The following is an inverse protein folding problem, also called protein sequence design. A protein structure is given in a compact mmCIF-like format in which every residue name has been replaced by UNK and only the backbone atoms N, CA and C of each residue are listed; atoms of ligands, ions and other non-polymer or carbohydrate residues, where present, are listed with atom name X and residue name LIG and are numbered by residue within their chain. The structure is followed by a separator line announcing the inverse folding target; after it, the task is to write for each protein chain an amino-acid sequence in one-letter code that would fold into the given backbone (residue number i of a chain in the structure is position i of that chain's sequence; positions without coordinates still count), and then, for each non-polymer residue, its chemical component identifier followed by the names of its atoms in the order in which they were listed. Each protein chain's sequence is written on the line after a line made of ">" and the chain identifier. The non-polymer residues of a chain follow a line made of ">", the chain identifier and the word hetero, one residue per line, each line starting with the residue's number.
data_IF_199278632360
#
_entry.id   IF_199278632360
#
_cell.length_a   1.000
_cell.length_b   1.000
_cell.length_c   1.000
_cell.angle_alpha   90.00
_cell.angle_beta   90.00
_cell.angle_gamma   90.00
#
_symmetry.space_group_name_H-M   'P 1'
#
loop_
_entity.id
_entity.type
_entity.pdbx_description
1 polymer ?
#
# COMPACT_ATOMS: atom_id res chain seq x y z
N UNK A 1 -10.13 15.74 12.72
CA UNK A 1 -9.52 15.02 11.46
C UNK A 1 -9.38 13.59 11.63
N UNK A 2 -9.78 12.94 10.74
CA UNK A 2 -9.36 11.55 10.72
C UNK A 2 -8.55 11.03 10.20
N UNK A 3 -7.42 10.64 10.60
CA UNK A 3 -6.49 9.94 10.36
C UNK A 3 -6.79 8.92 8.94
N UNK A 4 -6.02 9.15 7.77
CA UNK A 4 -6.04 8.03 6.84
C UNK A 4 -6.26 6.48 7.55
N UNK A 5 -6.98 5.65 7.04
CA UNK A 5 -6.97 4.65 7.73
C UNK A 5 -6.15 3.52 6.60
N UNK A 6 -5.16 3.50 7.48
CA UNK A 6 -4.14 2.11 6.44
C UNK A 6 -4.94 0.89 7.26
N UNK A 7 -5.03 -0.18 6.04
CA UNK A 7 -4.93 -1.77 6.55
C UNK A 7 -3.86 -1.86 7.77
N UNK A 8 -3.93 -2.60 9.16
CA UNK A 8 -3.65 -3.19 9.85
C UNK A 8 -3.35 -4.62 9.60
N UNK A 9 -3.96 -5.15 9.35
CA UNK A 9 -4.09 -6.66 9.01
C UNK A 9 -4.85 -7.03 7.66
N UNK A 10 -4.56 -7.92 6.89
CA UNK A 10 -5.38 -8.48 5.70
C UNK A 10 -4.88 -10.13 5.82
N UNK A 11 -6.39 -11.00 5.23
CA UNK A 11 -5.89 -12.16 4.61
C UNK A 11 -5.07 -12.99 3.81
N UNK A 12 -3.90 -13.53 4.15
CA UNK A 12 -3.27 -14.02 3.52
C UNK A 12 -3.29 -15.21 2.48
N UNK A 13 -3.35 -15.49 1.52
CA UNK A 13 -3.72 -16.92 0.49
C UNK A 13 -2.79 -17.92 0.69
N UNK A 14 -1.90 -17.53 0.73
CA UNK A 14 -0.21 -18.39 0.98
C UNK A 14 -0.31 -18.90 1.77
N UNK A 15 -0.40 -17.66 3.59
CA UNK A 15 -0.56 -18.02 4.56
C UNK A 15 -1.86 -19.03 5.10
N UNK A 16 -3.41 -18.78 4.55
CA UNK A 16 -4.16 -19.15 5.09
C UNK A 16 -4.71 -18.60 6.42
N UNK A 17 -3.93 -17.47 7.16
CA UNK A 17 -4.68 -16.77 7.91
C UNK A 17 -4.53 -15.15 8.03
N UNK A 18 -5.24 -14.54 8.56
CA UNK A 18 -5.17 -12.55 8.94
C UNK A 18 -3.96 -12.70 9.16
N UNK A 19 -3.42 -11.82 8.37
CA UNK A 19 -1.76 -11.52 9.07
C UNK A 19 -1.45 -9.96 9.26
N UNK A 20 -0.06 -9.51 10.14
CA UNK A 20 0.02 -8.20 9.76
C UNK A 20 0.49 -7.59 8.33
N UNK A 21 0.04 -6.58 7.69
CA UNK A 21 0.64 -6.16 6.50
C UNK A 21 1.64 -5.19 6.85
N UNK A 22 2.50 -5.05 6.09
CA UNK A 22 3.47 -3.91 5.26
C UNK A 22 3.27 -3.18 4.14
N UNK A 23 2.96 -2.03 4.48
CA UNK A 23 2.54 -1.08 3.38
C UNK A 23 4.15 -0.69 2.43
N UNK A 24 4.62 -1.38 0.84
CA UNK A 24 5.26 -0.53 0.30
C UNK A 24 5.19 0.12 -0.90
N UNK A 25 5.92 1.58 -0.69
CA UNK A 25 5.43 2.07 -1.94
C UNK A 25 6.01 1.45 -3.49
N UNK A 26 5.18 1.75 -4.52
CA UNK A 26 5.50 0.89 -5.36
C UNK A 26 5.64 1.91 -7.00
N UNK A 27 4.85 2.70 -6.50
CA UNK A 27 5.40 3.88 -7.73
C UNK A 27 4.94 5.20 -7.25
N UNK A 28 5.50 6.15 -7.60
CA UNK A 28 5.02 7.93 -7.11
C UNK A 28 4.38 8.25 -8.78
N UNK A 29 3.76 8.24 -9.16
CA UNK A 29 2.80 8.88 -10.23
C UNK A 29 2.42 10.61 -10.27
N UNK A 30 2.17 11.27 -11.22
CA UNK A 30 2.06 12.98 -10.94
C UNK A 30 0.93 12.95 -9.90
N UNK A 31 -0.69 11.89 -10.33
CA UNK A 31 -1.72 12.37 -9.73
C UNK A 31 -1.72 11.48 -7.72
N UNK A 32 -0.64 11.28 -7.89
CA UNK A 32 -0.51 9.95 -6.47
C UNK A 32 0.38 9.43 -6.56
N UNK A 33 0.67 8.25 -5.40
CA UNK A 33 1.33 6.93 -4.64
C UNK A 33 0.44 6.29 -4.90
N UNK A 34 1.37 5.10 -5.45
CA UNK A 34 0.65 3.33 -5.54
C UNK A 34 1.37 2.52 -4.54
N UNK A 35 0.71 2.27 -3.60
CA UNK A 35 1.55 1.59 -2.76
C UNK A 35 0.75 0.06 -2.73
N UNK A 36 1.78 -0.93 -2.41
CA UNK A 36 1.30 -2.32 -2.60
C UNK A 36 1.09 -2.81 -0.89
N UNK A 37 0.08 -3.43 -0.42
CA UNK A 37 0.51 -4.30 0.76
C UNK A 37 1.20 -5.79 0.39
N UNK A 38 2.25 -6.20 1.41
CA UNK A 38 3.16 -7.11 1.46
C UNK A 38 2.02 -8.11 3.16
N UNK A 39 1.96 -9.46 2.88
CA UNK A 39 2.29 -9.81 4.08
C UNK A 39 3.61 -9.99 4.79
N UNK A 40 3.07 -9.37 6.08
CA UNK A 40 4.64 -9.42 7.36
C UNK A 40 5.08 -10.78 7.66
N UNK A 41 4.65 -11.92 7.38
CA UNK A 41 5.31 -13.27 7.31
C UNK A 41 5.87 -14.20 5.81
N UNK A 42 5.24 -13.98 4.80
CA UNK A 42 5.58 -14.31 3.50
C UNK A 42 6.00 -13.61 2.71
N UNK A 43 5.81 -12.15 3.15
CA UNK A 43 6.06 -11.37 1.71
C UNK A 43 5.12 -11.15 1.00
N UNK A 44 4.16 -11.93 0.51
CA UNK A 44 2.96 -12.19 -0.65
C UNK A 44 2.50 -11.14 -0.88
N UNK A 45 2.22 -10.14 -2.37
CA UNK A 45 1.26 -9.05 -2.16
C UNK A 45 -0.01 -10.05 -1.98
N UNK A 46 -0.32 -8.94 -1.08
CA UNK A 46 -1.87 -9.10 -0.71
C UNK A 46 -3.19 -8.06 -0.80
N UNK A 47 -2.39 -6.47 -1.36
CA UNK A 47 -3.91 -5.42 -1.78
C UNK A 47 -2.70 -4.95 -2.09
N UNK A 48 -3.21 -3.52 -2.75
CA UNK A 48 -2.60 -2.42 -3.02
C UNK A 48 -3.62 -1.21 -2.63
N UNK A 49 -2.79 0.11 -2.47
CA UNK A 49 -3.41 0.99 -2.53
C UNK A 49 -3.23 1.83 -2.94
N UNK A 50 -3.81 3.35 -3.68
CA UNK A 50 -3.44 4.16 -4.34
C UNK A 50 -3.80 5.50 -3.43
N UNK A 51 -2.92 6.06 -3.01
CA UNK A 51 -3.10 7.47 -2.35
C UNK A 51 -2.82 9.10 -3.40
N UNK A 52 -4.47 9.37 -3.21
CA UNK A 52 -4.51 10.42 -4.63
C UNK A 52 -3.70 12.02 -4.04
N UNK A 53 -2.14 11.76 -4.16
CA UNK A 53 -2.29 12.92 -3.48
C UNK A 53 -2.51 14.36 -4.58
N UNK A 54 -3.21 15.29 -3.73
CA UNK A 54 -3.38 16.53 -3.99
C UNK A 54 -2.29 17.35 -4.43
N UNK A 55 -1.25 17.22 -4.82
CA UNK A 55 -0.07 18.10 -5.39
C UNK A 55 0.25 17.70 -6.11
N UNK A 56 0.68 18.17 -7.31
CA UNK A 56 1.18 17.99 -8.73
C UNK A 56 2.60 17.41 -8.57
N UNK A 57 3.26 16.24 -8.84
CA UNK A 57 4.10 16.18 -8.40
C UNK A 57 4.84 16.44 -9.81
N UNK A 58 5.91 17.44 -9.58
CA UNK A 58 6.60 17.67 -11.40
C UNK A 58 8.04 16.56 -11.11
N UNK A 59 7.36 15.89 -12.40
CA UNK A 59 8.73 14.77 -12.70
C UNK A 59 9.98 15.71 -13.25
N UNK A 60 10.75 16.08 -12.77
CA UNK A 60 12.22 16.83 -13.70
C UNK A 60 12.30 15.50 -14.46
N UNK A 61 12.55 15.72 -15.45
CA UNK A 61 13.70 14.59 -16.31
C UNK A 61 14.72 14.95 -16.79
#
# INVERSE_FOLDING_TARGET
>A
MYKEFNATELYCTRCKQSVPVRERLLLVLPDGEKFEYLCGLCGNSVGSKMDKSKRPLSIIV
#
